data_IF_108198292388
#
_entry.id   IF_108198292388
#
_cell.length_a   1.000
_cell.length_b   1.000
_cell.length_c   1.000
_cell.angle_alpha   90.00
_cell.angle_beta   90.00
_cell.angle_gamma   90.00
#
_symmetry.space_group_name_H-M   'P 1'
#
loop_
_entity.id
_entity.type
_entity.pdbx_description
1 polymer ?
#
# COMPACT_ATOMS: atom_id res chain seq x y z
N UNK A 1 28.48 17.94 9.48
CA UNK A 1 27.99 17.23 8.25
C UNK A 1 27.55 18.76 7.72
N UNK A 2 28.46 19.10 6.82
CA UNK A 2 27.55 20.25 6.06
C UNK A 2 26.74 20.39 5.23
N UNK A 3 25.39 21.16 4.76
CA UNK A 3 24.31 21.23 3.89
C UNK A 3 25.29 20.84 2.15
N UNK A 4 26.38 21.15 1.80
CA UNK A 4 27.13 20.57 0.68
C UNK A 4 27.10 18.71 0.32
N UNK A 5 27.02 18.35 1.55
CA UNK A 5 27.08 16.83 1.42
C UNK A 5 25.18 16.34 1.32
N UNK A 6 24.54 17.50 1.78
CA UNK A 6 23.18 16.86 1.50
C UNK A 6 23.06 17.24 0.21
N UNK A 7 23.42 18.43 -0.57
CA UNK A 7 22.86 18.56 -1.60
C UNK A 7 23.87 17.85 -2.67
N UNK A 8 25.12 17.25 -2.34
CA UNK A 8 25.72 16.23 -3.38
C UNK A 8 25.32 14.85 -3.16
N UNK A 9 24.50 14.24 -2.06
CA UNK A 9 23.79 13.12 -1.98
C UNK A 9 22.41 13.17 -3.11
N UNK A 10 21.62 14.85 -2.69
CA UNK A 10 20.15 14.95 -3.60
C UNK A 10 20.54 14.51 -4.98
N UNK A 11 21.79 15.61 -5.68
CA UNK A 11 22.46 15.50 -6.85
C UNK A 11 22.72 14.09 -7.52
N UNK A 12 23.12 12.87 -6.76
CA UNK A 12 23.54 11.68 -7.43
C UNK A 12 22.23 11.05 -7.41
N UNK A 13 21.23 10.73 -6.49
CA UNK A 13 20.06 10.66 -6.39
C UNK A 13 19.30 10.74 -7.68
N UNK A 14 19.09 12.41 -8.12
CA UNK A 14 18.99 12.97 -9.47
C UNK A 14 19.48 11.98 -11.01
N UNK A 15 20.81 12.21 -10.62
CA UNK A 15 21.35 11.68 -11.36
C UNK A 15 21.00 9.79 -11.96
N UNK A 16 20.72 9.23 -11.05
CA UNK A 16 20.65 7.78 -10.94
C UNK A 16 18.90 7.31 -11.50
N UNK A 17 17.97 8.31 -11.01
CA UNK A 17 16.55 7.94 -10.98
C UNK A 17 16.04 8.14 -12.18
N UNK A 18 15.33 7.35 -12.93
CA UNK A 18 15.15 6.63 -14.07
C UNK A 18 13.46 7.31 -14.54
N UNK A 19 13.31 7.74 -15.53
CA UNK A 19 11.71 8.41 -16.03
C UNK A 19 11.41 7.85 -16.80
N UNK A 20 11.86 6.38 -17.33
CA UNK A 20 11.58 5.20 -18.32
C UNK A 20 9.72 4.98 -17.93
N UNK A 21 9.84 4.47 -16.94
CA UNK A 21 8.36 4.03 -16.23
C UNK A 21 7.92 5.00 -14.96
N UNK A 22 6.88 5.86 -14.59
CA UNK A 22 6.46 5.97 -13.90
C UNK A 22 5.17 6.18 -13.45
N UNK A 23 4.76 5.56 -12.65
CA UNK A 23 3.68 5.41 -11.89
C UNK A 23 2.06 6.55 -12.01
N UNK A 24 1.31 6.32 -12.55
CA UNK A 24 0.10 7.45 -12.96
C UNK A 24 -0.14 7.96 -11.31
N UNK A 25 -0.29 7.72 -10.53
CA UNK A 25 -0.72 8.23 -8.79
C UNK A 25 0.28 9.14 -8.93
N UNK A 26 1.46 9.99 -9.58
CA UNK A 26 2.26 10.77 -9.52
C UNK A 26 1.40 11.92 -9.46
N UNK A 27 0.54 11.57 -10.58
CA UNK A 27 -0.69 12.85 -11.28
C UNK A 27 -1.66 12.77 -9.80
N UNK A 28 -2.07 11.79 -8.76
CA UNK A 28 -2.86 12.16 -7.43
C UNK A 28 -2.25 12.53 -6.39
N UNK A 29 -1.07 13.02 -6.47
CA UNK A 29 -0.26 13.52 -4.94
C UNK A 29 -0.63 14.77 -5.22
N UNK A 30 -0.87 15.51 -4.05
CA UNK A 30 -1.36 16.91 -3.61
C UNK A 30 0.50 17.71 -3.53
N UNK A 31 1.11 17.84 -4.88
CA UNK A 31 2.64 18.72 -4.69
C UNK A 31 2.61 19.93 -4.41
N UNK A 32 1.62 20.46 -4.68
CA UNK A 32 1.80 21.96 -5.03
C UNK A 32 0.78 22.61 -3.58
N UNK A 33 0.42 21.34 -2.08
CA UNK A 33 -0.13 22.04 -1.47
C UNK A 33 1.51 21.99 -0.16
N UNK A 34 1.17 23.35 0.72
CA UNK A 34 1.94 23.51 1.91
C UNK A 34 2.53 22.52 2.90
N UNK A 35 1.72 21.47 2.68
CA UNK A 35 2.45 20.15 3.37
C UNK A 35 1.48 19.23 2.61
N UNK A 36 2.32 18.43 2.13
CA UNK A 36 1.91 16.63 1.84
C UNK A 36 2.47 15.65 2.07
N UNK A 37 2.17 14.70 2.16
CA UNK A 37 2.88 13.53 2.93
C UNK A 37 2.13 12.24 1.53
N UNK A 38 3.18 11.89 1.16
CA UNK A 38 3.96 10.31 0.58
C UNK A 38 3.55 9.10 1.71
N UNK A 39 2.54 8.02 1.85
CA UNK A 39 2.41 6.69 3.00
C UNK A 39 2.21 6.18 1.85
N UNK A 40 3.00 4.72 2.70
CA UNK A 40 2.41 3.37 2.56
C UNK A 40 3.65 2.36 2.59
N UNK A 41 3.28 1.03 2.08
CA UNK A 41 4.11 0.08 2.55
C UNK A 41 5.35 0.35 1.80
N UNK A 42 6.25 -0.57 2.75
CA UNK A 42 7.84 -0.34 2.29
C UNK A 42 8.19 -1.42 1.49
N UNK A 43 8.70 -1.11 0.41
CA UNK A 43 8.92 -1.42 -1.58
C UNK A 43 8.11 -0.53 -2.48
N UNK A 44 7.22 0.03 -2.12
CA UNK A 44 5.91 0.47 -3.54
C UNK A 44 6.44 1.25 -4.17
N UNK A 45 7.84 2.05 -3.75
CA UNK A 45 8.42 3.15 -4.96
C UNK A 45 8.27 4.25 -4.04
N UNK A 46 8.14 4.90 -3.00
CA UNK A 46 7.46 6.22 -2.42
C UNK A 46 9.01 7.10 -2.88
N UNK A 47 10.03 6.83 -2.45
CA UNK A 47 11.46 7.48 -2.76
C UNK A 47 11.47 7.66 -3.95
N UNK A 48 11.34 6.89 -4.91
CA UNK A 48 11.28 6.56 -6.61
C UNK A 48 10.06 7.60 -6.98
N UNK A 49 8.98 7.49 -6.47
CA UNK A 49 7.96 8.42 -6.81
C UNK A 49 8.47 9.71 -6.79
N UNK A 50 9.07 10.74 -5.59
CA UNK A 50 9.23 11.96 -5.42
C UNK A 50 10.73 12.17 -6.03
N UNK A 51 11.58 11.39 -6.39
CA UNK A 51 12.80 11.76 -6.63
C UNK A 51 12.26 11.88 -8.58
N UNK A 52 11.38 10.81 -9.30
CA UNK A 52 10.33 11.47 -10.25
C UNK A 52 9.79 12.41 -10.53
N UNK A 53 9.27 12.89 -9.51
CA UNK A 53 8.57 14.10 -9.19
C UNK A 53 9.28 15.39 -9.47
N UNK A 54 10.44 15.44 -9.05
CA UNK A 54 11.25 16.85 -8.85
C UNK A 54 12.17 16.16 -10.20
N UNK A 55 12.61 15.45 -11.15
CA UNK A 55 13.21 15.26 -11.79
C UNK A 55 12.55 15.91 -13.29
N UNK A 56 11.43 15.85 -13.59
CA UNK A 56 10.37 16.38 -14.03
C UNK A 56 9.63 17.52 -13.88
N UNK A 57 9.45 17.69 -12.87
CA UNK A 57 9.18 19.45 -12.67
C UNK A 57 10.12 20.55 -12.33
N UNK A 58 11.33 19.83 -11.45
CA UNK A 58 12.59 20.66 -11.35
C UNK A 58 13.63 20.94 -12.02
N UNK A 59 13.54 19.77 -13.17
CA UNK A 59 15.21 20.09 -13.96
C UNK A 59 16.00 21.16 -13.96
N UNK A 60 15.29 22.14 -14.48
CA UNK A 60 16.19 23.30 -14.79
C UNK A 60 16.41 24.73 -13.27
N UNK A 61 15.66 23.74 -12.50
CA UNK A 61 15.52 25.04 -11.37
C UNK A 61 15.58 23.76 -10.07
N UNK A 62 17.16 23.16 -10.15
CA UNK A 62 17.41 22.35 -8.90
C UNK A 62 17.91 22.89 -7.39
N UNK A 63 17.90 24.19 -7.90
CA UNK A 63 18.52 25.00 -7.00
C UNK A 63 16.99 25.92 -6.01
N UNK A 64 15.63 25.66 -6.38
CA UNK A 64 14.15 25.54 -5.93
C UNK A 64 13.77 24.14 -4.78
N UNK A 65 14.83 23.22 -5.07
CA UNK A 65 14.37 21.91 -4.27
C UNK A 65 15.35 21.54 -3.85
N UNK A 66 14.95 20.49 -2.44
CA UNK A 66 15.65 19.94 -1.63
C UNK A 66 15.08 18.70 -1.43
N UNK A 67 15.76 17.38 -1.92
CA UNK A 67 15.48 16.15 -0.98
C UNK A 67 16.42 15.98 0.08
N UNK A 68 15.91 14.97 1.24
CA UNK A 68 16.76 14.94 2.02
C UNK A 68 15.69 13.91 2.85
N UNK A 69 16.95 12.54 3.30
CA UNK A 69 16.44 11.44 3.99
C UNK A 69 16.86 11.73 5.16
N UNK A 70 15.51 11.39 6.01
CA UNK A 70 15.88 12.00 7.66
C UNK A 70 16.98 10.68 8.21
N UNK A 71 17.06 9.60 7.81
CA UNK A 71 18.17 8.77 8.04
C UNK A 71 19.93 9.15 7.54
N UNK A 72 19.99 10.26 6.84
CA UNK A 72 21.36 11.29 6.85
C UNK A 72 22.07 11.58 7.87
N UNK A 73 23.27 10.91 8.01
CA UNK A 73 23.97 11.51 9.32
C UNK A 73 23.93 13.23 9.20
N UNK A 74 23.09 13.79 8.41
CA UNK A 74 23.53 15.03 9.07
C UNK A 74 22.38 15.71 10.46
N UNK A 75 21.12 14.57 10.03
CA UNK A 75 20.21 14.66 11.11
C UNK A 75 21.05 14.60 12.75
N UNK A 76 21.97 13.80 12.83
CA UNK A 76 22.45 13.36 14.14
C UNK A 76 23.18 14.50 14.65
N UNK A 77 23.03 15.88 14.49
CA UNK A 77 23.85 17.60 14.83
C UNK A 77 23.12 18.56 14.16
N UNK A 78 21.63 18.45 13.41
CA UNK A 78 21.36 19.30 12.54
C UNK A 78 19.34 18.41 13.23
N UNK A 79 18.49 19.80 13.40
CA UNK A 79 16.98 19.47 13.08
C UNK A 79 16.90 20.00 11.79
N UNK A 80 15.50 19.12 11.43
CA UNK A 80 14.85 19.70 10.46
C UNK A 80 14.25 21.37 10.30
N UNK A 81 14.43 21.92 11.76
CA UNK A 81 14.18 23.44 11.64
C UNK A 81 15.17 23.63 10.73
N UNK A 82 16.29 23.75 11.55
CA UNK A 82 17.87 24.40 10.88
C UNK A 82 18.20 23.95 9.70
N UNK A 83 17.49 23.01 8.83
CA UNK A 83 17.40 22.60 7.63
C UNK A 83 16.52 23.24 6.78
N UNK A 84 15.50 23.75 7.45
CA UNK A 84 14.29 24.27 6.45
C UNK A 84 14.38 26.32 6.49
N UNK A 85 15.33 26.32 7.53
CA UNK A 85 15.33 28.00 7.71
C UNK A 85 17.16 27.85 6.91
N UNK A 86 17.72 27.13 6.59
CA UNK A 86 19.04 27.25 5.80
C UNK A 86 18.33 27.27 4.37
N UNK A 87 17.51 26.60 4.24
CA UNK A 87 16.97 26.18 2.62
C UNK A 87 16.20 27.29 2.29
N UNK A 88 15.41 27.93 3.42
CA UNK A 88 14.77 28.90 2.87
C UNK A 88 15.37 30.66 2.84
N UNK A 89 16.58 30.58 3.42
CA UNK A 89 17.22 31.53 3.23
C UNK A 89 17.97 31.23 1.95
N UNK A 90 17.87 30.25 1.46
CA UNK A 90 18.65 30.45 -0.25
C UNK A 90 17.56 30.37 -1.15
N UNK A 91 16.44 30.66 -0.65
CA UNK A 91 15.67 30.83 -2.08
C UNK A 91 14.79 29.75 -2.46
N UNK A 92 14.93 28.66 -1.40
CA UNK A 92 14.24 27.34 -1.53
C UNK A 92 12.62 27.32 -1.26
N UNK A 93 11.87 26.51 -2.58
CA UNK A 93 10.72 27.05 -2.44
C UNK A 93 10.04 25.24 -2.21
N UNK A 94 10.54 24.24 -2.17
CA UNK A 94 10.04 22.70 -2.07
C UNK A 94 11.24 21.85 -1.06
N UNK A 95 10.86 21.49 -0.25
CA UNK A 95 11.76 20.74 0.77
C UNK A 95 10.57 19.42 0.64
N UNK A 96 11.83 18.02 0.54
CA UNK A 96 11.13 16.58 0.57
C UNK A 96 11.80 16.07 1.81
N UNK A 97 11.02 15.35 2.53
CA UNK A 97 11.55 15.18 3.48
C UNK A 97 11.18 13.53 3.92
N UNK A 98 12.43 12.66 3.08
CA UNK A 98 12.00 11.23 3.27
C UNK A 98 12.17 10.38 4.59
N UNK A 99 11.31 9.44 4.62
CA UNK A 99 11.51 8.80 5.55
C UNK A 99 11.24 9.35 7.27
N UNK A 100 10.52 10.13 7.31
CA UNK A 100 10.52 11.60 7.75
C UNK A 100 10.05 10.49 9.53
N UNK A 101 9.52 9.52 9.82
CA UNK A 101 9.44 8.54 10.87
C UNK A 101 10.72 8.07 11.55
N UNK A 102 11.88 8.32 10.76
CA UNK A 102 12.98 7.89 11.39
C UNK A 102 13.58 9.04 12.31
N UNK A 103 12.83 10.24 12.19
CA UNK A 103 13.42 11.47 12.82
C UNK A 103 11.98 11.25 14.37
N UNK A 104 13.03 11.42 15.57
CA UNK A 104 12.76 11.74 16.83
C UNK A 104 11.51 13.00 16.67
N UNK A 105 10.55 13.25 17.14
CA UNK A 105 10.00 14.41 17.06
C UNK A 105 9.50 15.24 15.74
N UNK A 106 9.82 14.37 14.89
CA UNK A 106 9.29 14.74 13.63
C UNK A 106 8.05 15.87 13.30
N UNK A 107 7.02 15.38 14.00
CA UNK A 107 5.69 15.91 13.47
C UNK A 107 5.60 17.41 14.13
N UNK A 108 6.19 17.61 15.47
CA UNK A 108 6.48 18.53 16.08
C UNK A 108 7.05 20.03 15.28
N UNK A 109 7.90 19.34 14.54
CA UNK A 109 9.20 20.06 13.74
C UNK A 109 8.71 20.53 12.42
N UNK A 110 8.24 19.18 11.57
CA UNK A 110 7.25 19.88 10.36
C UNK A 110 6.20 20.70 10.65
N UNK A 111 5.58 20.47 11.75
CA UNK A 111 4.01 21.91 12.28
C UNK A 111 4.79 22.83 12.67
N UNK A 112 6.31 23.05 13.32
CA UNK A 112 6.64 24.41 13.46
C UNK A 112 7.46 25.26 11.71
N UNK A 113 7.90 24.57 11.11
CA UNK A 113 8.36 24.70 9.68
C UNK A 113 6.80 25.09 8.83
N UNK A 114 5.76 24.53 9.05
CA UNK A 114 5.49 24.64 8.17
C UNK A 114 4.10 26.22 8.71
N UNK A 115 4.24 26.37 10.37
CA UNK A 115 3.84 27.78 10.81
C UNK A 115 4.83 28.78 10.80
N UNK A 116 5.71 28.65 10.38
CA UNK A 116 7.18 29.69 10.41
C UNK A 116 7.66 29.89 9.03
N UNK A 117 7.38 29.05 8.01
CA UNK A 117 7.75 28.90 6.53
C UNK A 117 6.70 29.28 5.67
N UNK A 118 5.93 30.26 5.04
CA UNK A 118 4.31 30.49 4.80
C UNK A 118 4.94 29.73 3.55
N UNK A 119 5.98 30.53 2.84
CA UNK A 119 6.17 30.09 1.30
C UNK A 119 7.26 29.12 1.08
N UNK A 120 7.38 27.85 2.16
CA UNK A 120 7.90 26.53 1.70
C UNK A 120 7.08 25.72 1.88
N UNK A 121 6.98 25.22 0.44
CA UNK A 121 6.22 23.78 0.73
C UNK A 121 6.93 22.33 0.79
N UNK A 122 6.14 21.72 1.48
CA UNK A 122 7.00 20.50 2.46
C UNK A 122 6.45 19.22 2.04
N UNK A 123 6.89 18.44 1.73
CA UNK A 123 6.36 16.94 1.09
C UNK A 123 7.31 16.03 2.05
N UNK A 124 6.63 15.38 2.73
CA UNK A 124 7.16 14.31 3.60
C UNK A 124 6.71 12.50 3.15
N UNK A 125 7.86 11.94 3.27
CA UNK A 125 7.71 10.51 3.30
C UNK A 125 7.54 9.41 4.36
N UNK A 126 6.74 8.33 4.26
CA UNK A 126 7.04 7.22 5.75
C UNK A 126 6.60 6.05 5.08
N UNK A 127 7.50 5.20 5.52
CA UNK A 127 7.07 3.80 5.84
C UNK A 127 5.89 3.16 6.44
N UNK A 128 5.96 3.81 7.83
CA UNK A 128 5.13 3.05 9.19
C UNK A 128 3.88 4.65 8.98
N UNK A 129 2.77 3.85 8.42
CA UNK A 129 1.57 4.25 8.46
C UNK A 129 1.06 4.42 9.98
N UNK A 130 1.44 3.97 11.07
CA UNK A 130 1.27 4.38 12.86
C UNK A 130 1.52 5.43 13.07
N UNK A 131 3.12 5.78 12.40
CA UNK A 131 3.38 6.95 13.32
C UNK A 131 3.14 8.33 12.50
N UNK A 132 2.27 8.40 11.33
CA UNK A 132 1.87 9.31 10.72
C UNK A 132 0.62 9.72 11.21
N UNK A 133 0.12 8.26 11.35
CA UNK A 133 -1.30 8.21 11.83
C UNK A 133 -1.59 9.14 13.14
N UNK A 134 -0.49 8.71 13.68
CA UNK A 134 -0.30 9.26 15.13
C UNK A 134 0.05 11.08 15.39
N UNK A 135 0.52 11.14 14.39
CA UNK A 135 1.04 12.59 14.29
C UNK A 135 -0.23 13.22 13.64
N UNK A 136 -0.86 12.91 12.76
CA UNK A 136 -2.23 13.72 12.41
C UNK A 136 -3.40 14.29 13.36
N UNK A 137 -2.97 13.74 14.45
CA UNK A 137 -3.62 14.81 15.29
C UNK A 137 -2.87 16.29 15.08
N UNK A 138 -1.76 16.39 15.15
CA UNK A 138 -1.36 17.90 14.93
C UNK A 138 -0.78 18.72 13.98
N UNK A 139 -1.22 17.48 12.58
CA UNK A 139 -1.52 17.90 11.40
C UNK A 139 -2.35 17.89 10.36
N UNK A 140 -3.46 17.21 11.00
CA UNK A 140 -4.48 16.92 10.25
C UNK A 140 -5.37 18.17 9.75
N UNK A 141 -5.51 19.06 9.91
CA UNK A 141 -5.39 20.36 9.22
C UNK A 141 -4.74 21.19 8.24
N UNK A 142 -3.33 20.70 8.25
CA UNK A 142 -2.28 21.16 7.35
C UNK A 142 -1.33 20.10 6.16
N UNK A 143 -1.99 18.98 6.90
CA UNK A 143 -1.17 17.64 5.79
C UNK A 143 -1.89 17.37 4.72
N UNK A 144 -1.91 17.44 3.53
CA UNK A 144 -2.49 16.02 2.65
C UNK A 144 -1.91 15.07 2.47
N UNK A 145 -2.70 13.73 2.88
CA UNK A 145 -2.19 12.46 2.97
C UNK A 145 -2.39 11.36 2.10
N UNK A 146 -1.75 11.49 0.86
CA UNK A 146 -1.50 10.51 -0.07
C UNK A 146 -1.42 8.85 0.03
N UNK A 147 -1.94 8.02 0.22
CA UNK A 147 -1.91 6.44 0.41
C UNK A 147 -1.17 5.87 -0.68
N UNK A 148 -0.15 5.66 -1.22
CA UNK A 148 0.60 5.12 -1.94
C UNK A 148 0.72 3.45 -1.76
N UNK A 149 -0.28 2.57 -2.77
CA UNK A 149 -0.04 1.18 -2.73
C UNK A 149 0.73 0.62 -3.48
N UNK A 150 0.88 -0.71 -3.59
CA UNK A 150 1.71 -1.79 -4.61
C UNK A 150 1.51 -1.59 -5.77
N UNK A 151 1.91 -1.93 -7.11
CA UNK A 151 1.49 -2.12 -7.77
C UNK A 151 -0.42 -2.88 -8.50
N UNK A 152 -0.79 -2.45 -9.16
CA UNK A 152 -2.32 -2.70 -9.66
C UNK A 152 -1.78 -4.03 -10.62
N UNK A 153 -2.43 -4.73 -10.89
CA UNK A 153 -2.23 -5.65 -12.41
C UNK A 153 -2.00 -4.86 -13.57
N UNK A 154 -2.96 -3.59 -13.35
CA UNK A 154 -2.48 -2.59 -14.78
C UNK A 154 -0.94 -1.85 -14.64
N UNK A 155 -0.34 -1.73 -13.94
CA UNK A 155 0.77 -0.72 -13.86
C UNK A 155 1.52 -2.57 -13.63
N UNK A 156 1.78 -3.33 -13.11
CA UNK A 156 2.48 -4.41 -13.63
C UNK A 156 2.79 -4.71 -14.91
N UNK A 157 1.47 -4.73 -15.67
CA UNK A 157 1.68 -4.83 -17.03
C UNK A 157 2.37 -3.51 -18.07
N UNK A 158 2.19 -2.45 -17.18
CA UNK A 158 2.85 -1.59 -17.95
C UNK A 158 4.34 -1.72 -17.59
N UNK A 159 4.81 -1.56 -16.21
CA UNK A 159 5.72 -1.87 -16.05
C UNK A 159 6.83 -3.15 -16.48
N UNK A 160 6.25 -4.82 -16.78
CA UNK A 160 7.05 -5.48 -17.26
C UNK A 160 6.53 -5.86 -18.60
N UNK A 161 5.36 -5.67 -19.18
CA UNK A 161 5.50 -5.41 -20.40
C UNK A 161 5.59 -4.28 -21.54
N UNK A 162 5.50 -2.96 -20.81
CA UNK A 162 5.81 -1.69 -21.83
C UNK A 162 4.20 -1.66 -22.36
N UNK A 163 2.96 -2.05 -21.82
CA UNK A 163 1.96 -2.12 -22.40
C UNK A 163 1.72 0.13 -21.96
N UNK A 164 1.32 0.32 -22.76
CA UNK A 164 0.07 2.01 -22.07
C UNK A 164 -1.34 1.28 -22.11
N UNK A 165 -1.70 1.03 -20.83
CA UNK A 165 -3.29 0.59 -20.77
C UNK A 165 -3.59 1.78 -19.51
N UNK A 166 -5.22 2.04 -20.16
CA UNK A 166 -5.74 3.37 -19.19
C UNK A 166 -6.06 2.73 -18.02
N UNK A 167 -6.43 3.91 -17.26
CA UNK A 167 -7.27 3.32 -15.81
C UNK A 167 -8.40 3.54 -16.02
N UNK A 168 -8.89 2.40 -15.79
CA UNK A 168 -10.56 2.05 -15.84
C UNK A 168 -11.60 2.23 -14.68
N UNK A 169 -12.56 2.87 -14.27
CA UNK A 169 -13.60 2.91 -13.41
C UNK A 169 -14.02 1.82 -12.99
N UNK A 170 -14.31 1.34 -11.75
CA UNK A 170 -15.05 0.23 -11.41
C UNK A 170 -16.40 0.42 -12.03
N UNK A 171 -17.26 1.47 -12.39
CA UNK A 171 -18.38 1.10 -13.12
C UNK A 171 -17.73 0.91 -14.72
N UNK A 172 -17.44 1.66 -15.35
CA UNK A 172 -16.62 0.94 -16.87
C UNK A 172 -16.23 -0.10 -17.35
N UNK A 173 -15.28 -0.65 -15.90
CA UNK A 173 -15.34 -2.24 -16.29
C UNK A 173 -16.58 -3.04 -15.90
N UNK A 174 -17.31 -2.61 -15.27
CA UNK A 174 -18.64 -3.49 -14.98
C UNK A 174 -19.83 -3.51 -16.67
N UNK A 175 -19.81 -2.32 -17.04
CA UNK A 175 -20.47 -1.67 -18.14
C UNK A 175 -20.21 -1.77 -19.76
N UNK A 176 -18.52 -1.90 -19.47
CA UNK A 176 -17.88 -2.21 -20.86
C UNK A 176 -16.62 -3.44 -20.72
N UNK A 177 -17.37 -4.25 -19.92
CA UNK A 177 -16.28 -5.82 -19.76
C UNK A 177 -15.63 -6.08 -20.67
N UNK A 178 -16.56 -5.94 -21.96
CA UNK A 178 -16.14 -6.78 -23.11
C UNK A 178 -14.84 -5.82 -23.90
N UNK A 179 -14.96 -4.72 -24.02
CA UNK A 179 -14.28 -3.81 -24.50
C UNK A 179 -12.95 -3.71 -23.37
N UNK A 180 -13.17 -3.56 -22.43
CA UNK A 180 -12.01 -4.02 -21.49
C UNK A 180 -11.11 -4.91 -21.94
N UNK A 181 -11.97 -6.20 -22.03
CA UNK A 181 -11.28 -7.84 -21.99
C UNK A 181 -10.45 -7.61 -23.18
N UNK A 182 -11.05 -7.00 -24.23
CA UNK A 182 -10.35 -7.39 -25.97
C UNK A 182 -9.12 -5.87 -25.84
N UNK A 183 -9.74 -5.11 -25.29
CA UNK A 183 -8.05 -4.68 -25.28
C UNK A 183 -7.06 -4.57 -24.25
N UNK A 184 -7.19 -5.49 -23.50
CA UNK A 184 -6.51 -6.33 -22.78
C UNK A 184 -5.35 -7.40 -23.70
N UNK A 185 -6.59 -7.96 -23.98
CA UNK A 185 -6.40 -9.36 -24.98
C UNK A 185 -5.33 -9.63 -26.18
N UNK A 186 -6.34 -7.84 -26.63
CA UNK A 186 -4.87 -7.60 -28.09
C UNK A 186 -3.45 -7.10 -27.51
N UNK A 187 -3.48 -6.91 -26.62
CA UNK A 187 -1.83 -6.52 -25.98
C UNK A 187 -1.31 -7.35 -25.50
N UNK A 188 -1.46 -8.55 -24.53
CA UNK A 188 -1.43 -9.67 -24.28
C UNK A 188 -1.77 -10.80 -23.56
N UNK A 189 -1.72 -11.81 -23.03
CA UNK A 189 -2.21 -12.92 -22.71
C UNK A 189 -2.58 -12.91 -21.28
N UNK A 190 -3.79 -12.09 -20.93
CA UNK A 190 -3.97 -12.03 -19.17
C UNK A 190 -3.92 -12.49 -18.21
N UNK A 191 -4.47 -13.74 -18.20
CA UNK A 191 -4.19 -14.67 -17.53
C UNK A 191 -2.88 -15.48 -17.61
N UNK A 192 -2.32 -16.03 -17.78
CA UNK A 192 -0.84 -16.22 -18.08
C UNK A 192 0.32 -15.43 -17.16
N UNK A 193 -0.05 -13.80 -17.62
CA UNK A 193 0.60 -12.20 -17.07
C UNK A 193 0.14 -12.12 -15.19
N UNK A 194 -1.59 -12.41 -15.14
CA UNK A 194 -1.95 -12.44 -14.06
C UNK A 194 -1.68 -13.34 -12.71
N UNK A 195 -1.33 -14.31 -13.13
CA UNK A 195 -0.77 -15.98 -12.29
C UNK A 195 0.34 -15.37 -11.93
N UNK A 196 1.71 -14.85 -13.07
CA UNK A 196 3.15 -13.95 -12.53
C UNK A 196 2.39 -13.12 -11.74
N UNK A 197 1.74 -11.68 -12.31
CA UNK A 197 1.18 -10.83 -10.73
C UNK A 197 1.02 -11.60 -9.34
N UNK A 198 0.08 -12.74 -9.64
CA UNK A 198 -0.23 -12.91 -7.88
C UNK A 198 1.07 -13.07 -7.21
N UNK A 199 1.64 -14.00 -8.10
CA UNK A 199 3.38 -14.34 -7.32
C UNK A 199 3.95 -13.29 -6.81
N UNK A 200 4.68 -12.36 -8.36
CA UNK A 200 5.60 -11.69 -8.13
C UNK A 200 5.04 -10.16 -8.35
N UNK A 201 4.19 -9.87 -9.07
CA UNK A 201 3.77 -8.33 -9.63
C UNK A 201 3.42 -7.13 -8.28
N UNK A 202 3.42 -7.40 -7.51
CA UNK A 202 2.82 -6.09 -6.39
C UNK A 202 4.01 -5.57 -5.94
N UNK A 203 5.09 -5.65 -5.94
CA UNK A 203 6.04 -4.94 -5.56
C UNK A 203 7.27 -4.51 -6.90
N UNK A 204 7.54 -2.57 -7.03
CA UNK A 204 8.27 -2.51 -8.33
C UNK A 204 9.64 -3.32 -8.38
N UNK A 205 10.30 -3.68 -7.27
CA UNK A 205 11.60 -4.58 -7.06
C UNK A 205 11.37 -5.80 -7.59
N UNK A 206 10.39 -6.44 -8.48
CA UNK A 206 10.29 -7.54 -8.58
C UNK A 206 11.40 -7.20 -10.80
N UNK A 207 11.01 -5.80 -10.97
CA UNK A 207 12.43 -5.45 -11.59
C UNK A 207 13.52 -6.18 -11.51
N UNK A 208 13.95 -6.21 -10.83
CA UNK A 208 15.34 -6.34 -10.35
C UNK A 208 15.96 -8.05 -10.24
N UNK A 209 14.74 -9.10 -10.72
CA UNK A 209 15.02 -10.08 -10.60
C UNK A 209 14.10 -11.09 -9.56
N UNK A 210 13.77 -12.14 -10.23
CA UNK A 210 12.84 -13.16 -9.56
C UNK A 210 13.46 -13.63 -8.54
N UNK A 211 15.28 -13.85 -8.73
CA UNK A 211 15.82 -15.04 -7.61
C UNK A 211 15.73 -14.68 -6.28
N UNK A 212 15.58 -13.61 -5.76
CA UNK A 212 15.47 -12.96 -4.13
C UNK A 212 14.18 -12.41 -3.60
N UNK A 213 13.36 -12.28 -4.60
CA UNK A 213 11.77 -11.68 -4.46
C UNK A 213 11.38 -11.95 -3.00
N UNK A 214 11.07 -13.32 -2.53
CA UNK A 214 10.32 -13.87 -1.76
C UNK A 214 11.32 -13.96 -0.63
N UNK A 215 12.59 -13.54 -0.67
CA UNK A 215 13.26 -13.42 0.34
C UNK A 215 13.22 -11.91 1.31
N UNK A 216 13.11 -10.84 -0.36
CA UNK A 216 13.31 -10.05 -0.25
C UNK A 216 12.15 -9.16 1.17
N UNK A 217 10.86 -9.59 0.49
CA UNK A 217 9.51 -9.90 0.78
C UNK A 217 9.58 -10.26 2.49
N UNK A 218 10.26 -11.25 3.09
CA UNK A 218 10.34 -11.43 4.22
C UNK A 218 11.26 -10.81 5.19
N UNK A 219 12.12 -10.30 4.44
CA UNK A 219 12.91 -9.54 5.36
C UNK A 219 12.56 -7.93 5.64
N UNK A 220 11.33 -7.82 4.82
CA UNK A 220 10.40 -6.52 4.89
C UNK A 220 9.90 -6.54 5.88
N UNK A 221 8.82 -7.31 6.26
CA UNK A 221 8.14 -7.89 6.82
C UNK A 221 8.57 -8.29 8.47
N UNK A 222 9.77 -8.66 8.33
CA UNK A 222 10.78 -9.21 9.61
C UNK A 222 10.86 -7.61 10.27
N UNK A 223 11.62 -6.97 9.06
CA UNK A 223 12.01 -5.44 9.86
C UNK A 223 10.96 -4.78 9.92
N UNK A 224 9.56 -4.72 9.52
CA UNK A 224 8.19 -4.34 9.77
C UNK A 224 7.84 -4.84 11.59
N UNK A 225 7.78 -6.15 11.33
CA UNK A 225 6.94 -6.58 12.99
C UNK A 225 8.40 -6.82 13.75
N UNK A 226 9.35 -6.93 13.60
CA UNK A 226 10.44 -7.01 14.93
C UNK A 226 11.03 -5.30 15.34
N UNK A 227 11.16 -4.31 14.44
CA UNK A 227 11.61 -3.24 14.65
C UNK A 227 10.77 -1.84 14.46
N UNK A 228 10.15 -2.00 13.24
CA UNK A 228 9.13 -0.43 13.60
C UNK A 228 7.90 -0.57 13.92
N UNK A 229 7.26 -1.90 14.02
CA UNK A 229 5.80 -1.36 15.00
C UNK A 229 5.93 -1.42 16.03
N UNK A 230 7.19 -2.09 17.11
CA UNK A 230 8.02 -1.94 18.49
C UNK A 230 8.13 -0.23 18.54
N UNK A 231 8.85 0.14 17.83
CA UNK A 231 9.13 1.28 18.31
C UNK A 231 8.43 1.95 18.14
N UNK A 232 7.52 2.19 17.61
CA UNK A 232 6.11 3.04 16.78
C UNK A 232 5.02 3.00 17.96
N UNK A 233 4.60 1.84 18.77
CA UNK A 233 3.64 1.35 19.02
C UNK A 233 3.87 1.01 20.62
N UNK A 234 5.21 1.47 21.02
CA UNK A 234 6.07 1.08 22.11
C UNK A 234 5.78 -0.32 22.31
N UNK A 235 5.94 -1.20 21.60
CA UNK A 235 5.42 -2.24 21.79
C UNK A 235 6.61 -2.92 22.91
N UNK A 236 6.44 -3.76 24.15
CA UNK A 236 7.67 -4.39 24.87
C UNK A 236 8.74 -5.40 24.45
N UNK A 237 9.89 -5.60 24.47
CA UNK A 237 10.42 -6.77 23.53
C UNK A 237 9.82 -8.26 23.63
N UNK A 238 9.23 -8.51 24.90
CA UNK A 238 9.21 -9.80 25.34
C UNK A 238 7.74 -10.21 24.54
N UNK A 239 6.79 -8.67 24.23
CA UNK A 239 5.82 -8.88 23.24
C UNK A 239 5.92 -9.13 21.69
N UNK A 240 7.05 -8.50 21.38
CA UNK A 240 7.81 -8.61 19.91
C UNK A 240 7.72 -9.94 19.30
N UNK A 241 7.82 -10.52 19.69
CA UNK A 241 8.10 -12.38 19.70
C UNK A 241 6.45 -13.01 19.80
N UNK A 242 5.37 -12.52 20.18
CA UNK A 242 4.36 -12.84 20.17
C UNK A 242 3.29 -12.11 19.25
N UNK A 243 3.66 -10.80 18.56
CA UNK A 243 3.77 -10.05 17.57
C UNK A 243 4.02 -11.13 16.03
N UNK A 244 5.24 -11.39 16.18
CA UNK A 244 5.85 -12.73 15.26
C UNK A 244 4.98 -13.52 15.24
N UNK A 245 4.80 -14.25 16.22
CA UNK A 245 4.05 -15.77 16.34
C UNK A 245 2.56 -15.18 15.63
N UNK A 246 1.80 -14.19 16.11
CA UNK A 246 0.55 -14.55 15.79
C UNK A 246 0.58 -14.18 13.68
N UNK A 247 1.71 -13.58 13.04
CA UNK A 247 1.91 -13.44 11.87
C UNK A 247 1.93 -14.66 11.07
N UNK A 248 3.10 -15.38 11.76
CA UNK A 248 3.22 -16.84 11.44
C UNK A 248 1.22 -17.92 11.63
N UNK A 249 1.05 -17.46 12.86
CA UNK A 249 -0.54 -18.14 12.75
C UNK A 249 -1.34 -17.74 11.29
N UNK A 250 -1.26 -16.16 11.48
CA UNK A 250 -2.05 -15.60 10.60
C UNK A 250 -1.56 -16.41 8.76
N UNK A 251 -0.96 -16.09 8.56
CA UNK A 251 -0.27 -16.50 7.09
C UNK A 251 -0.52 -18.27 6.98
N UNK A 252 -0.46 -18.98 8.16
CA UNK A 252 -0.96 -20.63 8.08
C UNK A 252 -2.49 -20.48 7.94
N UNK A 253 -3.44 -19.39 8.53
CA UNK A 253 -4.78 -19.84 8.58
C UNK A 253 -5.34 -19.07 7.52
N UNK A 254 -4.97 -18.00 6.45
CA UNK A 254 -5.60 -17.44 5.73
C UNK A 254 -6.25 -17.53 4.59
N UNK A 255 -7.60 -17.74 3.95
CA UNK A 255 -8.48 -16.98 4.63
C UNK A 255 -9.35 -17.11 5.67
N UNK A 256 -9.19 -16.10 6.89
CA UNK A 256 -9.61 -16.81 7.99
C UNK A 256 -10.80 -15.96 8.50
N UNK A 257 -11.97 -16.70 8.80
CA UNK A 257 -12.95 -16.09 10.01
C UNK A 257 -12.34 -16.37 11.72
N UNK A 258 -12.24 -14.60 11.79
CA UNK A 258 -11.41 -14.66 13.34
C UNK A 258 -12.42 -15.31 14.03
N UNK A 259 -11.32 -16.34 15.01
CA UNK A 259 -11.86 -16.58 16.11
C UNK A 259 -10.68 -15.98 17.28
N UNK A 260 -11.17 -15.00 17.55
CA UNK A 260 -9.97 -14.25 18.50
C UNK A 260 -10.11 -15.16 19.49
N UNK A 261 -10.88 -15.81 20.41
CA UNK A 261 -10.76 -16.78 21.83
C UNK A 261 -9.63 -18.12 21.17
N UNK A 262 -9.71 -18.56 19.97
CA UNK A 262 -8.91 -19.48 19.30
C UNK A 262 -7.18 -18.64 19.12
N UNK A 263 -7.42 -17.23 18.92
CA UNK A 263 -5.98 -17.03 18.52
C UNK A 263 -5.09 -17.09 20.06
N UNK A 264 -6.17 -15.80 21.19
CA UNK A 264 -5.34 -15.39 22.26
C UNK A 264 -5.21 -16.71 22.91
N UNK A 265 -6.17 -18.13 23.03
CA UNK A 265 -5.34 -19.43 23.52
C UNK A 265 -3.99 -19.66 22.68
N UNK A 266 -3.70 -19.62 21.69
CA UNK A 266 -2.51 -20.14 20.51
C UNK A 266 -1.80 -19.42 21.63
N UNK A 267 -1.62 -17.72 21.17
CA UNK A 267 -1.04 -16.90 22.04
C UNK A 267 -0.05 -16.75 23.33
N UNK A 268 -0.66 -17.54 23.94
CA UNK A 268 -1.20 -17.29 25.61
C UNK A 268 -1.28 -15.97 26.10
N UNK A 269 -2.40 -15.04 25.16
CA UNK A 269 -2.32 -13.61 25.53
C UNK A 269 -4.04 -13.36 25.31
N UNK A 270 -4.62 -11.97 26.51
CA UNK A 270 -6.08 -11.73 26.29
C UNK A 270 -6.31 -11.49 25.16
N UNK A 271 -7.93 -11.42 24.68
CA UNK A 271 -8.21 -11.20 23.85
C UNK A 271 -7.91 -10.04 23.32
N UNK A 272 -7.80 -8.86 23.51
CA UNK A 272 -7.94 -7.35 23.97
C UNK A 272 -6.17 -7.25 23.37
N UNK A 273 -5.30 -8.01 23.15
CA UNK A 273 -3.94 -8.00 23.53
C UNK A 273 -4.01 -8.80 21.51
N UNK A 274 -4.71 -9.54 21.44
CA UNK A 274 -5.24 -10.22 20.02
C UNK A 274 -5.58 -8.78 19.09
N UNK A 275 -6.59 -8.19 19.46
CA UNK A 275 -7.26 -7.31 18.72
C UNK A 275 -6.20 -5.99 18.53
N UNK A 276 -5.23 -5.65 19.62
CA UNK A 276 -4.59 -4.70 19.11
C UNK A 276 -3.26 -5.35 18.52
N UNK A 277 -3.02 -5.83 18.76
CA UNK A 277 -2.23 -6.80 17.68
C UNK A 277 -2.41 -6.76 15.82
N UNK A 278 -3.90 -7.28 16.03
CA UNK A 278 -4.27 -7.30 14.62
C UNK A 278 -4.18 -5.80 14.14
N UNK A 279 -5.16 -4.93 15.11
CA UNK A 279 -4.85 -3.68 14.76
C UNK A 279 -3.06 -3.27 13.85
N UNK A 280 -2.45 -3.44 14.52
CA UNK A 280 -0.94 -3.12 14.36
C UNK A 280 -0.52 -3.38 12.92
N UNK A 281 -0.69 -5.17 12.47
CA UNK A 281 -0.16 -5.53 11.68
C UNK A 281 -1.55 -5.12 10.58
N UNK A 282 -2.39 -4.38 10.39
CA UNK A 282 -3.37 -3.83 9.35
C UNK A 282 -2.94 -2.73 9.20
N UNK A 283 -2.61 -1.69 10.33
CA UNK A 283 -1.86 -0.88 9.70
C UNK A 283 -0.49 -0.51 9.44
N UNK A 284 0.04 -1.15 9.94
CA UNK A 284 1.31 -1.61 8.65
C UNK A 284 1.17 -2.11 7.56
N UNK A 285 0.31 -2.44 6.48
CA UNK A 285 -0.07 -3.07 5.71
C UNK A 285 0.66 -4.66 5.40
N UNK A 286 0.35 -5.10 6.85
CA UNK A 286 0.94 -6.57 6.00
C UNK A 286 -0.49 -7.61 6.28
N UNK A 287 -1.22 -7.50 6.97
CA UNK A 287 -2.78 -7.89 7.13
C UNK A 287 -3.83 -7.18 6.22
N UNK A 288 -4.83 -7.43 6.01
CA UNK A 288 -6.05 -6.62 5.95
C UNK A 288 -7.19 -7.29 6.63
N UNK A 289 -8.14 -6.59 7.20
CA UNK A 289 -9.14 -6.69 8.59
C UNK A 289 -10.47 -6.17 7.78
N UNK A 290 -11.29 -7.09 7.15
CA UNK A 290 -12.91 -7.25 6.60
C UNK A 290 -13.54 -7.13 8.08
N UNK A 291 -15.19 -6.29 7.62
CA UNK A 291 -16.27 -6.27 8.32
C UNK A 291 -17.08 -6.56 7.96
N UNK A 292 -18.06 -7.06 8.43
CA UNK A 292 -19.87 -7.35 8.11
C UNK A 292 -20.68 -6.04 7.99
N UNK A 293 -19.99 -4.80 8.70
CA UNK A 293 -21.11 -3.43 8.92
C UNK A 293 -20.02 -2.75 9.55
N UNK A 294 -19.48 -2.01 8.05
CA UNK A 294 -18.88 -0.65 8.81
C UNK A 294 -19.34 0.41 9.08
N UNK A 295 -20.62 0.58 8.42
CA UNK A 295 -21.42 1.71 8.53
C UNK A 295 -21.66 2.42 10.02
N UNK A 296 -21.62 1.88 11.25
CA UNK A 296 -21.98 1.94 12.57
C UNK A 296 -21.07 2.46 13.52
N UNK A 297 -20.85 3.20 14.58
CA UNK A 297 -20.05 3.96 14.98
C UNK A 297 -19.12 3.06 16.10
N UNK A 298 -19.53 1.69 15.49
CA UNK A 298 -18.35 0.61 16.27
C UNK A 298 -17.70 -0.11 15.92
N UNK A 299 -16.31 1.18 16.20
CA UNK A 299 -14.83 1.00 15.78
C UNK A 299 -14.21 0.11 17.06
N UNK A 300 -15.22 -0.69 17.79
CA UNK A 300 -14.73 -1.35 18.56
C UNK A 300 -15.28 -2.78 18.34
N UNK A 301 -15.63 -3.40 17.18
CA UNK A 301 -16.29 -4.97 16.12
C UNK A 301 -15.04 -5.39 15.96
N UNK A 302 -15.07 -6.61 16.56
CA UNK A 302 -14.52 -8.07 16.10
C UNK A 302 -14.69 -8.03 14.80
N UNK A 303 -13.36 -8.11 13.98
CA UNK A 303 -13.20 -8.36 12.41
C UNK A 303 -13.97 -9.72 12.09
N UNK A 304 -14.24 -9.68 11.21
CA UNK A 304 -15.16 -10.91 10.62
C UNK A 304 -14.27 -11.62 9.95
N UNK A 305 -13.50 -11.33 8.53
CA UNK A 305 -12.81 -12.05 8.09
C UNK A 305 -11.16 -11.25 8.09
N UNK A 306 -10.21 -12.14 7.44
CA UNK A 306 -8.82 -11.48 7.94
C UNK A 306 -7.84 -12.04 6.51
N UNK A 307 -7.40 -11.42 6.16
CA UNK A 307 -6.26 -11.90 4.36
C UNK A 307 -4.67 -11.50 5.05
N UNK A 308 -3.50 -11.89 4.32
CA UNK A 308 -3.12 -10.90 4.01
C UNK A 308 -2.91 -9.51 3.29
N UNK A 309 -1.94 -8.51 3.04
CA UNK A 309 -2.21 -7.11 2.80
C UNK A 309 -2.30 -7.76 0.89
N UNK A 310 -1.03 -8.57 0.38
CA UNK A 310 -1.34 -8.91 -0.95
C UNK A 310 -0.75 -10.31 -1.48
N UNK A 311 -1.01 -10.73 -2.47
CA UNK A 311 -0.94 -12.67 -2.92
C UNK A 311 0.37 -12.56 -3.03
N UNK A 312 1.06 -11.69 -2.48
CA UNK A 312 2.83 -11.72 -3.03
C UNK A 312 3.43 -12.28 -1.65
N UNK A 313 2.90 -11.31 -0.69
CA UNK A 313 3.24 -11.80 0.79
C UNK A 313 2.55 -12.97 1.03
N UNK A 314 1.53 -13.56 0.56
CA UNK A 314 1.19 -14.55 1.09
C UNK A 314 1.67 -15.71 0.59
N UNK A 315 2.25 -15.34 -1.01
CA UNK A 315 3.40 -16.82 -1.68
C UNK A 315 4.94 -16.52 -0.78
N UNK A 316 5.32 -15.39 -0.31
CA UNK A 316 6.58 -15.41 0.33
C UNK A 316 6.16 -16.33 1.69
N UNK A 317 5.57 -16.16 1.98
CA UNK A 317 4.85 -16.61 3.59
C UNK A 317 4.62 -17.92 3.87
N UNK A 318 4.05 -18.72 2.88
CA UNK A 318 3.45 -19.95 2.60
C UNK A 318 4.20 -20.87 1.40
N UNK A 319 4.74 -20.58 0.73
CA UNK A 319 5.50 -20.95 -0.27
C UNK A 319 4.61 -22.19 -1.47
N UNK A 320 5.33 -23.51 -1.29
CA UNK A 320 4.46 -24.54 -1.64
C UNK A 320 3.12 -24.85 -0.96
N UNK A 321 2.97 -24.26 -0.63
CA UNK A 321 1.52 -24.77 0.08
C UNK A 321 0.69 -23.44 -0.05
N UNK A 322 1.34 -22.14 -0.68
CA UNK A 322 0.12 -21.51 -1.27
C UNK A 322 -1.26 -21.72 -1.94
N UNK A 323 -2.71 -21.57 -1.38
CA UNK A 323 -3.71 -22.29 -1.89
C UNK A 323 -4.15 -20.64 -2.85
N UNK A 324 -4.61 -21.36 -3.92
CA UNK A 324 -5.01 -20.27 -4.86
C UNK A 324 -5.87 -19.94 -4.98
N UNK A 325 -7.15 -20.19 -4.23
CA UNK A 325 -8.40 -19.67 -3.90
C UNK A 325 -7.98 -18.48 -2.85
N UNK A 326 -7.27 -18.49 -1.83
CA UNK A 326 -7.17 -17.92 -1.06
C UNK A 326 -6.29 -16.72 -2.17
N UNK A 327 -5.38 -16.57 -2.70
CA UNK A 327 -4.18 -15.98 -3.45
C UNK A 327 -5.30 -15.04 -4.29
N UNK A 328 -6.90 -15.18 -5.05
CA UNK A 328 -7.51 -15.06 -5.67
C UNK A 328 -8.62 -13.64 -4.92
N UNK A 329 -8.96 -14.19 -3.63
CA UNK A 329 -10.11 -13.72 -2.49
C UNK A 329 -8.47 -12.65 -2.21
N UNK A 330 -7.60 -12.81 -1.66
CA UNK A 330 -6.38 -11.75 -1.22
C UNK A 330 -6.23 -10.79 -2.28
N UNK A 331 -6.01 -10.76 -3.61
CA UNK A 331 -6.01 -10.01 -4.52
C UNK A 331 -6.81 -9.19 -4.93
N UNK A 332 -8.45 -9.31 -5.09
CA UNK A 332 -9.63 -9.06 -5.00
C UNK A 332 -9.49 -8.12 -3.84
N UNK A 333 -9.89 -8.40 -2.89
CA UNK A 333 -10.21 -7.89 -1.62
C UNK A 333 -9.01 -6.10 -1.32
N UNK A 334 -7.43 -7.02 -2.12
CA UNK A 334 -6.26 -5.36 -2.15
C UNK A 334 -6.53 -4.72 -3.16
N UNK A 335 -7.16 -5.45 -4.36
CA UNK A 335 -7.32 -4.15 -5.55
C UNK A 335 -8.29 -3.33 -5.70
N UNK A 336 -9.35 -3.93 -5.08
CA UNK A 336 -10.71 -3.39 -4.81
C UNK A 336 -10.84 -2.40 -3.71
N UNK A 337 -9.83 -2.94 -2.45
CA UNK A 337 -9.47 -1.93 -1.15
C UNK A 337 -8.98 -0.25 -1.43
N UNK A 338 -8.56 -0.32 -2.51
CA UNK A 338 -7.65 0.88 -2.87
C UNK A 338 -8.36 2.30 -2.88
N UNK A 339 -9.52 1.49 -3.73
CA UNK A 339 -10.18 2.99 -4.20
C UNK A 339 -12.02 2.96 -3.51
N UNK A 340 -12.04 1.47 -3.06
CA UNK A 340 -13.41 1.50 -3.12
C UNK A 340 -14.02 0.74 -1.41
N UNK A 341 -14.85 0.66 -0.46
CA UNK A 341 -15.07 0.09 0.29
C UNK A 341 -14.77 -0.84 0.32
N UNK A 342 -14.25 -1.70 0.97
CA UNK A 342 -14.69 -3.64 0.67
C UNK A 342 -15.24 -4.09 1.98
N UNK A 343 -16.16 -4.80 2.37
CA UNK A 343 -16.57 -5.50 3.54
C UNK A 343 -17.04 -6.85 3.46
N UNK A 344 -16.98 -7.56 4.21
CA UNK A 344 -17.33 -9.12 3.91
C UNK A 344 -18.83 -9.29 3.73
N UNK A 345 -18.80 -10.22 2.51
CA UNK A 345 -20.54 -10.73 2.26
C UNK A 345 -20.91 -11.33 2.95
N UNK A 346 -20.50 -12.19 3.83
CA UNK A 346 -21.04 -13.25 4.91
C UNK A 346 -21.78 -14.58 4.02
N UNK A 347 -23.17 -14.11 3.73
CA UNK A 347 -23.83 -15.13 2.79
C UNK A 347 -23.87 -14.40 1.46
N UNK A 348 -24.01 -13.22 1.34
CA UNK A 348 -24.06 -12.03 0.22
C UNK A 348 -22.85 -12.15 -0.80
N UNK A 349 -21.99 -13.26 -0.77
CA UNK A 349 -21.10 -13.53 -1.64
C UNK A 349 -19.48 -13.28 -0.47
N UNK A 350 -18.71 -13.29 -1.41
CA UNK A 350 -17.33 -13.03 -0.60
C UNK A 350 -16.98 -11.58 -0.09
N UNK A 351 -17.53 -10.37 -0.59
CA UNK A 351 -16.90 -8.90 -0.76
C UNK A 351 -18.79 -8.02 -1.10
N UNK A 352 -18.85 -7.51 -0.01
CA UNK A 352 -20.12 -6.04 -0.60
C UNK A 352 -18.75 -5.00 -0.48
N UNK A 353 -18.73 -4.19 -2.04
CA UNK A 353 -18.49 -3.21 -2.12
C UNK A 353 -19.57 -1.70 -1.91
N UNK A 354 -19.04 -0.80 -1.70
CA UNK A 354 -19.75 0.20 -1.83
C UNK A 354 -20.88 0.39 -1.20
N UNK A 355 -21.53 -0.96 -0.44
CA UNK A 355 -22.68 -0.79 -0.12
C UNK A 355 -23.32 -1.45 -0.90
N UNK A 356 -23.19 -1.86 -2.26
CA UNK A 356 -23.56 -2.30 -3.25
C UNK A 356 -23.42 -3.37 -4.00
N UNK A 357 -22.00 -3.30 -4.60
CA UNK A 357 -21.94 -4.60 -5.49
C UNK A 357 -21.16 -5.79 -4.81
N UNK A 358 -22.07 -6.81 -4.83
CA UNK A 358 -21.60 -8.15 -4.58
C UNK A 358 -21.04 -8.77 -5.09
N UNK A 359 -19.65 -9.43 -4.89
CA UNK A 359 -18.63 -9.78 -5.50
C UNK A 359 -18.38 -11.63 -4.85
N UNK A 360 -18.34 -12.55 -5.79
CA UNK A 360 -17.69 -13.82 -5.13
C UNK A 360 -16.84 -13.99 -6.19
N UNK A 361 -15.89 -14.57 -5.60
CA UNK A 361 -14.31 -14.78 -6.11
C UNK A 361 -14.19 -16.45 -6.10
N UNK A 362 -13.83 -17.00 -7.26
CA UNK A 362 -13.06 -18.14 -7.26
C UNK A 362 -12.73 -18.45 -8.85
N UNK A 363 -12.43 -19.58 -8.74
CA UNK A 363 -11.36 -20.16 -10.31
C UNK A 363 -12.78 -20.50 -11.35
N UNK A 364 -12.43 -20.61 -13.06
CA UNK A 364 -13.61 -20.70 -14.05
C UNK A 364 -14.44 -21.43 -13.98
N UNK A 365 -14.80 -22.87 -12.48
CA UNK A 365 -16.21 -23.25 -12.59
C UNK A 365 -16.99 -22.35 -11.45
N UNK A 366 -16.42 -21.27 -10.87
CA UNK A 366 -17.31 -20.81 -9.82
C UNK A 366 -18.42 -20.31 -10.20
N UNK A 367 -19.87 -20.78 -9.53
CA UNK A 367 -21.04 -20.65 -9.71
C UNK A 367 -21.49 -19.12 -8.86
N UNK A 368 -23.02 -18.78 -9.21
CA UNK A 368 -23.69 -17.96 -8.74
C UNK A 368 -24.29 -17.79 -7.33
N UNK A 369 -24.22 -19.57 -7.18
CA UNK A 369 -24.96 -19.83 -6.15
C UNK A 369 -25.50 -19.18 -4.38
N UNK A 370 -24.71 -18.44 -4.70
CA UNK A 370 -24.65 -17.95 -3.20
C UNK A 370 -25.28 -16.03 -3.17
N UNK A 371 -25.25 -15.58 -4.90
CA UNK A 371 -25.33 -14.00 -4.93
C UNK A 371 -26.60 -14.19 -6.19
N UNK A 372 -26.91 -15.22 -6.75
CA UNK A 372 -28.11 -15.34 -7.64
C UNK A 372 -29.35 -14.50 -7.73
N UNK A 373 -29.90 -14.55 -6.30
CA UNK A 373 -30.79 -13.53 -6.38
C UNK A 373 -30.47 -12.22 -5.69
N UNK A 374 -29.29 -11.91 -6.11
CA UNK A 374 -28.90 -10.55 -5.70
C UNK A 374 -28.64 -9.52 -6.87
N UNK A 375 -29.42 -8.24 -6.60
CA UNK A 375 -28.91 -7.12 -7.53
C UNK A 375 -27.39 -6.89 -7.69
N UNK A 376 -27.26 -6.11 -8.99
CA UNK A 376 -25.45 -6.13 -8.92
C UNK A 376 -24.40 -6.76 -8.24
N UNK A 377 -25.04 -8.41 -8.75
CA UNK A 377 -24.21 -9.12 -8.40
C UNK A 377 -22.94 -10.10 -9.69
N UNK A 378 -21.77 -10.43 -9.11
CA UNK A 378 -20.82 -10.36 -9.80
C UNK A 378 -20.36 -11.51 -9.45
N UNK A 379 -19.37 -12.31 -10.52
CA UNK A 379 -18.33 -13.73 -10.14
C UNK A 379 -17.70 -13.24 -10.49
N UNK A 380 -16.29 -12.98 -10.40
CA UNK A 380 -14.99 -12.83 -10.21
C UNK A 380 -14.24 -13.95 -10.24
N UNK A 381 -14.13 -14.46 -11.77
CA UNK A 381 -13.46 -15.97 -12.21
C UNK A 381 -12.01 -15.49 -12.76
N UNK A 382 -11.54 -16.43 -11.94
CA UNK A 382 -9.47 -16.41 -12.70
C UNK A 382 -9.73 -17.69 -13.75
N UNK A 383 -8.63 -17.33 -14.98
CA UNK A 383 -8.62 -18.73 -15.67
C UNK A 383 -9.54 -18.19 -16.54
N UNK A 384 -10.15 -16.87 -16.86
CA UNK A 384 -11.06 -16.46 -17.74
C UNK A 384 -10.25 -15.14 -18.77
N UNK A 385 -10.40 -14.66 -20.11
CA UNK A 385 -9.68 -13.83 -20.97
C UNK A 385 -10.98 -12.86 -21.41
N UNK A 386 -12.30 -13.47 -21.20
CA UNK A 386 -13.36 -12.24 -21.29
C UNK A 386 -14.42 -13.33 -20.64
N UNK A 387 -15.33 -12.01 -20.32
CA UNK A 387 -16.72 -12.43 -19.48
C UNK A 387 -17.96 -12.93 -20.20
N UNK A 388 -18.56 -13.73 -19.05
CA UNK A 388 -19.84 -14.40 -19.66
C UNK A 388 -20.89 -14.09 -18.81
N UNK A 389 -21.81 -12.71 -19.24
CA UNK A 389 -23.00 -12.18 -18.11
C UNK A 389 -22.13 -11.55 -17.00
N UNK A 390 -22.93 -11.79 -16.30
CA UNK A 390 -22.22 -11.05 -14.59
C UNK A 390 -21.00 -12.05 -14.29
N UNK A 391 -20.35 -12.75 -15.03
CA UNK A 391 -19.34 -13.60 -14.57
C UNK A 391 -17.82 -13.27 -15.32
N UNK A 392 -17.01 -11.99 -14.51
CA UNK A 392 -16.23 -11.66 -15.09
C UNK A 392 -14.82 -12.25 -14.96
N UNK A 393 -13.76 -11.90 -15.59
CA UNK A 393 -12.21 -12.07 -15.18
C UNK A 393 -11.77 -11.80 -13.95
N UNK A 394 -11.67 -12.30 -13.24
CA UNK A 394 -10.51 -11.64 -11.69
C UNK A 394 -10.15 -10.87 -12.07
N UNK A 395 -8.83 -10.82 -13.05
CA UNK A 395 -7.54 -9.48 -13.26
C UNK A 395 -8.36 -8.28 -13.68
N UNK A 396 -10.05 -8.09 -13.93
CA UNK A 396 -10.14 -7.15 -14.23
C UNK A 396 -10.02 -5.97 -13.40
N UNK A 397 -10.44 -6.49 -12.03
CA UNK A 397 -10.34 -5.38 -10.62
C UNK A 397 -8.82 -4.85 -10.41
N UNK A 398 -8.06 -5.47 -11.40
CA UNK A 398 -6.73 -4.88 -10.95
C UNK A 398 -6.83 -3.88 -12.18
N UNK A 399 -7.59 -3.48 -12.78
CA UNK A 399 -7.76 -2.54 -13.91
C UNK A 399 -7.40 -1.00 -13.35
N UNK A 400 -8.45 -0.96 -12.72
CA UNK A 400 -9.19 -0.21 -11.61
C UNK A 400 -7.81 1.01 -11.39
N UNK A 401 -6.78 0.95 -11.02
CA UNK A 401 -5.65 1.78 -10.79
C UNK A 401 -4.27 1.92 -11.28
#
# INVERSE_FOLDING_TARGET
>A
MSTDVLIAHFKRRMDTVSLDIIRDCINEVAWDERLSAVVGPRGVGKTTLILQYIKKHYADNLSEVLYATTEDLFFSNHTLMDLAEWFSAQGGKHLFLDEIHRYAGWSREVKLIYDTFPELNVTISGSSLLQILNAEADLSRRCIVFNMQGLSFREFLGFYKQLDLPVVTMEEALANTDEVCSMVNRQCRPVAMFHEYLQYGYFPYYLEGKGRYYERICNIIDYVVGSELPMVCKVETVNVRKLQMLLNIVAGLVPYELDISKLASMLQASRNTVLTYLDYLNRAKIIQLLYSDSGSMKKVQKPDKMYLENPNMLYALTLDKTNIGTARETFAVNQLGYRHRVEYGKREGDFLVDGRLHFEVGGKEKGFSQIADLKDSYVLADDMEYAVGSKLPLWIVGMTY
#
